data_IF_177651582570
#
_entry.id   IF_177651582570
#
_cell.length_a   1.000
_cell.length_b   1.000
_cell.length_c   1.000
_cell.angle_alpha   90.00
_cell.angle_beta   90.00
_cell.angle_gamma   90.00
#
_symmetry.space_group_name_H-M   'P 1'
#
loop_
_entity.id
_entity.type
_entity.pdbx_description
1 polymer ?
#
# COMPACT_ATOMS: atom_id res chain seq x y z
N UNK A 1 -6.96 -3.21 -14.01
CA UNK A 1 -5.55 -4.03 -14.26
C UNK A 1 -6.21 -5.57 -14.37
N UNK A 2 -6.68 -5.70 -13.31
CA UNK A 2 -6.77 -7.28 -13.30
C UNK A 2 -7.60 -7.98 -14.48
N UNK A 3 -8.52 -7.02 -14.89
CA UNK A 3 -9.22 -7.81 -16.14
C UNK A 3 -8.73 -7.45 -17.54
N UNK A 4 -7.40 -6.48 -17.61
CA UNK A 4 -6.13 -6.65 -18.39
C UNK A 4 -5.52 -7.62 -18.38
N UNK A 5 -5.40 -8.64 -17.34
CA UNK A 5 -4.45 -9.93 -17.54
C UNK A 5 -3.29 -9.39 -16.72
N UNK A 6 -3.41 -8.75 -15.62
CA UNK A 6 -2.46 -8.33 -14.72
C UNK A 6 -2.79 -9.50 -13.43
N UNK A 7 -1.77 -10.23 -12.66
CA UNK A 7 -1.96 -10.53 -11.56
C UNK A 7 -1.81 -9.30 -10.55
N UNK A 8 -2.66 -9.52 -9.59
CA UNK A 8 -1.90 -8.26 -8.21
C UNK A 8 -1.38 -8.73 -7.14
N UNK A 9 -0.72 -7.76 -6.71
CA UNK A 9 0.11 -8.36 -5.19
C UNK A 9 -0.55 -6.86 -4.51
N UNK A 10 -1.80 -7.18 -3.68
CA UNK A 10 -1.94 -6.36 -2.64
C UNK A 10 -0.77 -6.36 -1.70
N UNK A 11 -0.03 -5.00 -1.10
CA UNK A 11 0.72 -4.74 0.06
C UNK A 11 -0.12 -4.64 1.08
N UNK A 12 -1.61 -4.28 1.39
CA UNK A 12 -2.26 -4.52 2.34
C UNK A 12 -2.51 -6.46 2.96
N UNK A 13 -2.91 -7.37 2.05
CA UNK A 13 -2.30 -8.12 2.08
C UNK A 13 -1.28 -8.70 2.34
N UNK A 14 -0.34 -8.35 1.97
CA UNK A 14 1.16 -8.96 2.48
C UNK A 14 1.27 -8.60 4.01
N UNK A 15 0.81 -7.29 3.98
CA UNK A 15 1.01 -6.94 5.56
C UNK A 15 0.02 -7.16 6.99
N UNK A 16 -0.97 -7.83 6.04
CA UNK A 16 -1.79 -9.14 6.75
C UNK A 16 -1.04 -10.51 7.02
N UNK A 17 -0.14 -11.13 6.19
CA UNK A 17 0.27 -12.28 6.21
C UNK A 17 1.39 -11.89 6.74
N UNK A 18 2.47 -10.81 6.82
CA UNK A 18 3.79 -10.48 7.56
C UNK A 18 3.20 -10.20 8.94
N UNK A 19 1.72 -10.39 9.66
CA UNK A 19 1.44 -10.13 11.22
C UNK A 19 1.28 -11.64 11.37
N UNK A 20 1.24 -12.35 10.39
CA UNK A 20 0.93 -14.20 10.58
C UNK A 20 1.72 -14.86 12.09
N UNK A 21 1.15 -15.13 13.27
CA UNK A 21 1.82 -15.36 13.98
C UNK A 21 3.47 -16.73 13.95
N UNK A 22 4.53 -16.48 14.52
CA UNK A 22 5.84 -16.93 14.29
C UNK A 22 6.64 -16.68 12.72
N UNK A 23 5.76 -15.60 12.23
CA UNK A 23 6.46 -14.79 11.11
C UNK A 23 7.69 -14.29 11.97
N UNK A 24 9.40 -13.99 11.07
CA UNK A 24 10.53 -12.89 11.57
C UNK A 24 9.70 -11.88 11.85
N UNK A 25 8.82 -11.22 11.18
CA UNK A 25 7.94 -9.98 11.48
C UNK A 25 7.26 -9.68 12.50
N UNK A 26 6.30 -10.83 12.65
CA UNK A 26 5.52 -10.79 13.99
C UNK A 26 6.53 -11.11 15.09
N UNK A 27 7.40 -11.99 15.03
CA UNK A 27 8.72 -11.78 16.36
C UNK A 27 8.71 -10.90 16.82
N UNK A 28 9.73 -9.96 15.57
CA UNK A 28 9.90 -8.72 15.67
C UNK A 28 9.42 -7.50 16.17
N UNK A 29 8.25 -7.29 15.70
CA UNK A 29 7.16 -6.80 15.85
C UNK A 29 6.65 -6.81 17.60
N UNK A 30 6.63 -8.32 17.93
CA UNK A 30 6.40 -8.94 19.62
C UNK A 30 7.57 -8.67 20.76
N UNK A 31 8.93 -8.30 19.88
CA UNK A 31 10.12 -7.79 21.06
C UNK A 31 10.19 -6.29 20.97
N UNK A 32 9.89 -6.16 19.66
CA UNK A 32 9.31 -4.00 19.82
C UNK A 32 8.32 -3.59 20.70
N UNK A 33 7.60 -4.32 20.78
CA UNK A 33 6.17 -3.46 21.54
C UNK A 33 5.92 -3.91 22.61
N UNK A 34 6.06 -5.62 22.77
CA UNK A 34 5.77 -5.91 24.25
C UNK A 34 4.76 -7.12 23.71
N UNK A 35 4.17 -7.95 24.87
CA UNK A 35 2.93 -9.02 24.64
C UNK A 35 1.87 -8.42 24.81
N UNK A 36 1.77 -7.22 25.33
CA UNK A 36 0.40 -6.47 25.60
C UNK A 36 -0.29 -5.76 24.23
N UNK A 37 0.01 -5.90 22.69
CA UNK A 37 -0.03 -6.17 21.45
C UNK A 37 -1.00 -7.71 20.95
N UNK A 38 -1.22 -8.53 21.98
CA UNK A 38 -1.28 -9.64 21.44
C UNK A 38 -2.70 -9.83 22.20
N UNK A 39 -3.30 -11.05 20.79
CA UNK A 39 -4.68 -11.18 21.29
C UNK A 39 -4.85 -13.18 22.09
N UNK A 40 -5.96 -13.39 22.52
CA UNK A 40 -5.15 -14.62 23.37
C UNK A 40 -5.09 -15.99 22.59
N UNK A 41 -5.09 -16.04 20.87
CA UNK A 41 -4.33 -16.84 19.99
C UNK A 41 -3.30 -16.08 19.93
N UNK A 42 -2.54 -15.43 19.88
CA UNK A 42 -1.45 -15.13 20.22
C UNK A 42 -1.05 -14.31 18.34
N UNK A 43 -2.27 -13.70 18.12
CA UNK A 43 -2.30 -13.34 17.03
C UNK A 43 -2.06 -11.61 16.98
N UNK A 44 -1.96 -10.63 16.52
CA UNK A 44 -1.21 -9.05 17.12
C UNK A 44 -2.98 -8.53 17.14
N UNK A 45 -2.99 -8.09 17.76
CA UNK A 45 -4.48 -6.86 17.89
C UNK A 45 -4.18 -5.46 17.50
N UNK A 46 -4.34 -5.54 16.30
CA UNK A 46 -4.35 -4.07 15.66
C UNK A 46 -4.52 -2.51 15.94
N UNK A 47 -5.33 -2.75 16.73
CA UNK A 47 -6.05 -1.84 17.72
C UNK A 47 -5.35 -1.38 18.68
N UNK A 48 -4.82 -2.22 19.21
CA UNK A 48 -3.82 -1.89 20.63
C UNK A 48 -2.33 -1.81 20.05
N UNK A 49 -1.78 -2.39 18.81
CA UNK A 49 -0.88 -1.77 18.48
C UNK A 49 -0.83 -0.76 17.74
N UNK A 50 -1.95 0.21 16.63
CA UNK A 50 -2.56 1.06 16.57
C UNK A 50 -2.47 2.21 17.48
N UNK A 51 -2.83 1.90 18.52
CA UNK A 51 -3.27 2.75 19.70
C UNK A 51 -1.69 3.44 19.95
N UNK A 52 -0.92 2.21 20.04
CA UNK A 52 0.93 1.98 20.22
C UNK A 52 1.44 3.49 19.47
N UNK A 53 1.64 3.08 18.16
CA UNK A 53 1.95 3.48 17.10
C UNK A 53 1.41 4.99 16.74
N UNK A 54 0.22 5.61 16.55
CA UNK A 54 -0.03 6.25 16.06
C UNK A 54 0.04 7.61 17.43
N UNK A 55 -0.14 6.98 18.79
CA UNK A 55 0.09 8.06 19.27
C UNK A 55 1.92 8.95 19.49
N UNK A 56 2.64 8.09 19.23
CA UNK A 56 3.90 8.51 19.17
C UNK A 56 4.65 8.15 18.07
N UNK A 57 5.10 9.45 16.81
CA UNK A 57 5.88 9.44 15.38
C UNK A 57 7.12 8.19 15.67
N UNK A 58 7.76 7.98 16.36
CA UNK A 58 8.53 7.42 16.49
C UNK A 58 8.62 5.93 17.05
N UNK A 59 7.21 5.36 17.26
CA UNK A 59 6.93 3.98 17.43
C UNK A 59 6.73 3.70 16.30
N UNK A 60 6.09 4.51 15.13
CA UNK A 60 5.10 4.65 14.19
C UNK A 60 6.66 4.38 13.23
N UNK A 61 7.40 4.95 13.25
CA UNK A 61 9.05 5.03 12.38
C UNK A 61 9.66 3.76 12.90
N UNK A 62 9.48 2.81 13.84
CA UNK A 62 9.96 1.50 14.69
C UNK A 62 9.00 0.94 13.60
N UNK A 63 8.02 0.95 14.04
CA UNK A 63 7.15 -0.23 13.30
C UNK A 63 7.63 -0.16 12.04
N UNK A 64 7.19 0.60 11.05
CA UNK A 64 8.02 0.88 9.62
C UNK A 64 9.26 0.31 9.28
N UNK A 65 10.13 0.48 10.40
CA UNK A 65 11.61 -0.01 10.58
C UNK A 65 11.80 -1.77 10.14
N UNK A 66 10.67 -2.16 10.51
CA UNK A 66 10.38 -4.01 11.13
C UNK A 66 9.96 -3.90 9.69
N UNK A 67 8.56 -3.74 9.50
CA UNK A 67 7.61 -3.97 8.40
C UNK A 67 8.03 -3.91 7.12
N UNK A 68 8.67 -2.93 6.30
CA UNK A 68 8.71 -2.20 5.06
C UNK A 68 10.02 -3.34 4.63
N UNK A 69 11.10 -3.67 5.46
CA UNK A 69 12.36 -4.81 4.71
C UNK A 69 11.48 -6.11 4.10
N UNK A 70 10.29 -6.32 5.36
CA UNK A 70 10.18 -8.32 5.36
C UNK A 70 8.73 -7.75 4.35
N UNK A 71 7.68 -7.30 4.09
CA UNK A 71 7.39 -6.77 3.36
C UNK A 71 7.25 -6.56 2.00
N UNK A 72 8.72 -5.73 1.39
CA UNK A 72 9.33 -5.69 0.41
C UNK A 72 10.23 -7.61 -0.26
N UNK A 73 10.44 -7.90 0.78
CA UNK A 73 11.42 -9.12 0.76
C UNK A 73 9.62 -10.04 0.29
N UNK A 74 8.76 -10.06 1.07
CA UNK A 74 7.67 -11.38 0.47
C UNK A 74 7.11 -10.43 -0.90
N UNK A 75 7.48 -9.34 -1.17
CA UNK A 75 6.47 -9.07 -2.58
C UNK A 75 7.65 -9.02 -3.57
N UNK A 76 8.82 -9.39 -3.34
CA UNK A 76 9.40 -9.76 -4.20
C UNK A 76 9.27 -11.40 -4.36
N UNK A 77 9.71 -12.23 -3.39
CA UNK A 77 8.74 -13.63 -3.87
C UNK A 77 7.47 -14.20 -4.09
N UNK A 78 7.18 -13.35 -4.42
CA UNK A 78 5.46 -12.78 -4.90
C UNK A 78 5.85 -13.21 -6.55
N UNK A 79 6.64 -12.15 -7.04
CA UNK A 79 6.86 -11.26 -8.02
C UNK A 79 7.28 -12.47 -9.11
N UNK A 80 8.40 -13.34 -8.08
CA UNK A 80 9.18 -14.36 -8.65
C UNK A 80 8.14 -15.35 -8.91
N UNK A 81 7.70 -15.80 -8.03
CA UNK A 81 6.78 -17.14 -7.76
C UNK A 81 5.59 -16.70 -9.41
N UNK A 82 4.97 -15.38 -9.47
CA UNK A 82 4.45 -15.15 -10.77
C UNK A 82 4.91 -15.29 -12.07
N UNK A 83 6.52 -14.83 -11.92
CA UNK A 83 7.47 -14.82 -13.27
C UNK A 83 7.09 -16.44 -13.06
N UNK A 84 7.63 -17.22 -12.22
CA UNK A 84 8.32 -18.69 -12.53
C UNK A 84 6.97 -19.21 -13.16
N UNK A 85 5.69 -18.84 -13.08
CA UNK A 85 4.69 -19.16 -13.85
C UNK A 85 4.18 -18.33 -15.22
N UNK A 86 4.86 -17.94 -15.62
CA UNK A 86 4.81 -17.41 -16.96
C UNK A 86 4.13 -15.94 -16.60
N UNK A 87 3.86 -15.37 -15.39
CA UNK A 87 2.77 -14.26 -15.92
C UNK A 87 3.86 -12.77 -16.12
N UNK A 88 3.08 -12.71 -17.27
CA UNK A 88 3.35 -11.25 -17.99
C UNK A 88 3.08 -10.37 -17.50
N UNK A 89 2.44 -9.95 -16.48
CA UNK A 89 2.49 -8.95 -15.83
C UNK A 89 2.02 -9.00 -14.51
N UNK A 90 2.78 -8.22 -13.53
CA UNK A 90 2.39 -8.42 -12.09
C UNK A 90 1.86 -7.00 -11.30
N UNK A 91 1.33 -6.80 -10.98
CA UNK A 91 0.85 -4.86 -10.23
C UNK A 91 1.36 -5.38 -8.92
N UNK A 92 1.69 -4.04 -8.32
CA UNK A 92 1.93 -4.01 -6.87
C UNK A 92 0.64 -3.12 -6.64
N UNK A 93 0.32 -3.14 -5.44
CA UNK A 93 -0.85 -2.37 -5.02
C UNK A 93 -0.10 -1.63 -3.89
N UNK A 94 0.03 -0.37 -3.61
CA UNK A 94 0.67 0.16 -2.60
C UNK A 94 0.03 1.40 -2.33
N UNK A 95 -0.10 1.61 -0.74
CA UNK A 95 -0.50 3.51 -0.81
C UNK A 95 0.73 3.91 -0.03
N UNK A 96 1.79 3.66 0.37
CA UNK A 96 3.11 4.12 1.01
C UNK A 96 4.11 3.33 -0.13
N UNK A 97 3.84 3.42 -1.33
CA UNK A 97 5.29 2.19 -2.12
C UNK A 97 6.36 3.28 -2.10
N UNK A 98 6.19 4.56 -2.02
CA UNK A 98 7.45 5.33 -2.30
C UNK A 98 8.06 5.95 -0.92
N UNK A 99 7.56 6.03 0.27
CA UNK A 99 7.63 6.12 1.75
C UNK A 99 8.55 4.91 2.14
N UNK A 100 7.95 3.37 1.41
CA UNK A 100 8.94 2.13 2.14
C UNK A 100 9.84 1.64 1.01
N UNK A 101 10.10 2.70 -0.40
CA UNK A 101 11.21 2.27 -0.93
C UNK A 101 11.42 1.23 -1.99
N UNK A 102 9.80 0.87 -2.13
CA UNK A 102 9.53 -0.12 -3.04
C UNK A 102 9.26 0.25 -4.41
N UNK A 103 9.74 1.45 -4.94
CA UNK A 103 9.81 1.40 -6.63
C UNK A 103 10.52 1.30 -7.17
N UNK A 104 11.74 0.86 -6.35
CA UNK A 104 12.71 -0.58 -6.73
C UNK A 104 12.40 -1.63 -7.02
N UNK A 105 11.39 -2.21 -6.26
CA UNK A 105 10.65 -3.63 -6.87
C UNK A 105 10.28 -3.49 -8.31
N UNK A 106 9.89 -2.14 -8.93
CA UNK A 106 8.79 -2.49 -10.40
C UNK A 106 9.62 -2.12 -11.08
N UNK A 107 9.32 -1.86 -12.34
CA UNK A 107 9.89 -1.37 -13.65
C UNK A 107 9.17 -0.42 -13.90
N UNK A 108 8.03 0.16 -13.36
CA UNK A 108 7.43 1.41 -13.44
C UNK A 108 6.32 1.52 -12.38
N UNK A 109 6.09 3.15 -12.11
CA UNK A 109 5.50 3.45 -11.00
C UNK A 109 4.11 4.25 -11.51
N UNK A 110 2.70 3.73 -11.65
CA UNK A 110 1.89 4.39 -11.80
C UNK A 110 0.73 5.12 -10.63
N UNK A 111 0.40 6.41 -10.97
CA UNK A 111 -0.06 6.74 -9.53
C UNK A 111 -1.54 7.15 -9.58
N UNK A 112 -2.77 7.06 -9.02
CA UNK A 112 -3.62 7.61 -9.08
C UNK A 112 -3.86 9.07 -8.48
N UNK A 113 -4.52 9.83 -9.53
CA UNK A 113 -4.74 11.38 -8.53
C UNK A 113 -6.02 11.46 -8.83
N UNK A 114 -6.43 12.77 -7.27
CA UNK A 114 -7.36 12.92 -7.86
C UNK A 114 -6.97 14.51 -6.76
N UNK A 115 -7.99 15.53 -7.16
CA UNK A 115 -8.06 16.26 -6.73
C UNK A 115 -8.66 16.18 -4.46
N UNK A 116 -7.91 16.91 -3.90
CA UNK A 116 -8.35 16.61 -2.51
C UNK A 116 -10.01 16.33 -1.69
N UNK A 117 -10.46 17.78 -2.02
CA UNK A 117 -11.82 17.64 -2.23
C UNK A 117 -12.38 16.41 -2.78
N UNK A 118 -12.32 15.69 -3.76
CA UNK A 118 -12.84 14.51 -3.62
C UNK A 118 -12.41 13.38 -3.26
N UNK A 119 -11.17 13.32 -2.48
CA UNK A 119 -10.71 12.43 -2.15
C UNK A 119 -11.54 12.46 -0.60
N UNK A 120 -11.67 13.78 -0.14
CA UNK A 120 -12.23 14.03 1.35
C UNK A 120 -13.84 13.55 1.30
N UNK A 121 -14.33 13.86 0.07
CA UNK A 121 -15.75 13.65 -0.39
C UNK A 121 -15.88 11.83 -0.02
N UNK A 122 -15.17 11.10 -1.58
CA UNK A 122 -15.33 9.58 -0.97
C UNK A 122 -14.73 8.87 0.25
N UNK A 123 -14.03 9.10 1.01
CA UNK A 123 -13.48 8.74 2.43
C UNK A 123 -13.94 8.92 3.40
N UNK A 124 -15.54 10.24 3.14
CA UNK A 124 -16.72 10.03 4.25
C UNK A 124 -17.33 9.29 3.94
N UNK A 125 -18.13 9.16 2.80
CA UNK A 125 -19.38 8.35 2.32
C UNK A 125 -18.83 7.30 2.49
N UNK A 126 -17.53 6.36 2.27
CA UNK A 126 -17.42 5.36 1.87
C UNK A 126 -17.05 4.77 3.18
N UNK A 127 -16.57 5.67 4.31
CA UNK A 127 -15.66 5.30 5.56
C UNK A 127 -16.39 6.15 6.62
N UNK A 128 -17.35 6.97 6.67
CA UNK A 128 -17.85 7.69 7.33
C UNK A 128 -16.47 8.58 8.09
N UNK A 129 -14.96 8.78 7.19
CA UNK A 129 -14.00 9.94 8.51
C UNK A 129 -14.67 11.11 8.04
N UNK A 130 -14.34 11.51 9.17
CA UNK A 130 -14.51 13.72 9.41
C UNK A 130 -13.54 14.20 8.17
N UNK A 131 -13.54 15.02 8.19
CA UNK A 131 -12.73 15.86 6.83
C UNK A 131 -11.43 16.08 7.48
N UNK A 132 -11.36 16.54 9.03
CA UNK A 132 -9.71 16.54 10.16
C UNK A 132 -9.29 14.95 10.07
N UNK A 133 -9.98 13.97 10.15
CA UNK A 133 -9.35 12.71 9.90
C UNK A 133 -8.36 11.99 8.69
N UNK A 134 -9.57 12.46 7.47
CA UNK A 134 -8.98 12.52 6.03
C UNK A 134 -7.74 13.45 5.51
N UNK A 135 -7.74 14.75 5.92
CA UNK A 135 -6.76 15.54 5.94
C UNK A 135 -5.01 15.02 6.58
N UNK A 136 -5.36 14.20 7.61
CA UNK A 136 -4.46 13.97 8.59
C UNK A 136 -3.30 12.67 8.19
N UNK A 137 -4.55 11.80 7.17
CA UNK A 137 -4.13 10.97 6.87
C UNK A 137 -3.14 11.07 5.47
N UNK A 138 -3.95 12.26 4.62
CA UNK A 138 -3.14 12.82 4.03
C UNK A 138 -1.79 13.40 3.68
N UNK A 139 -1.84 14.26 5.19
CA UNK A 139 -0.86 14.81 5.74
C UNK A 139 0.38 13.81 5.87
N UNK A 140 0.45 12.80 6.09
CA UNK A 140 1.06 11.37 6.64
C UNK A 140 1.67 10.93 5.51
N UNK A 141 0.88 11.02 4.46
CA UNK A 141 1.79 10.27 2.98
C UNK A 141 2.83 11.39 2.43
N UNK A 142 3.79 11.04 1.31
CA UNK A 142 4.31 11.93 0.50
C UNK A 142 3.27 12.88 -0.30
N UNK A 143 4.57 14.15 -0.21
CA UNK A 143 3.79 15.24 -0.88
C UNK A 143 3.33 15.08 -2.41
N UNK A 144 2.01 15.46 -2.71
CA UNK A 144 0.97 14.74 -4.08
C UNK A 144 1.97 15.28 -5.04
N UNK A 145 2.90 16.24 -4.93
CA UNK A 145 3.52 17.04 -5.94
C UNK A 145 4.54 16.06 -6.15
N UNK A 146 5.73 16.08 -5.37
CA UNK A 146 6.81 15.04 -5.35
C UNK A 146 5.88 13.67 -5.78
N UNK A 147 5.16 13.03 -5.32
CA UNK A 147 4.60 12.10 -5.99
C UNK A 147 4.34 11.45 -7.32
N UNK A 148 3.76 12.59 -7.52
CA UNK A 148 3.39 12.98 -9.39
C UNK A 148 4.70 13.09 -10.13
N UNK A 149 5.75 13.41 -9.92
CA UNK A 149 6.97 13.93 -10.02
C UNK A 149 7.82 12.95 -10.25
N UNK A 150 7.85 11.80 -9.07
CA UNK A 150 8.70 10.34 -8.99
C UNK A 150 7.65 10.11 -10.00
N UNK A 151 6.87 9.36 -10.49
CA UNK A 151 5.71 8.61 -11.41
C UNK A 151 6.25 8.65 -12.44
N UNK A 152 6.02 7.31 -13.29
CA UNK A 152 6.68 7.03 -15.12
C UNK A 152 5.12 7.58 -15.26
N UNK A 153 3.89 7.72 -14.65
CA UNK A 153 2.59 7.74 -15.26
C UNK A 153 1.71 8.30 -14.46
N UNK A 154 0.67 8.58 -14.64
CA UNK A 154 -0.11 9.49 -13.58
C UNK A 154 -1.75 8.81 -14.16
N UNK A 155 -2.72 8.35 -13.69
CA UNK A 155 -4.15 7.86 -13.80
C UNK A 155 -4.62 9.05 -13.06
N UNK A 156 -5.83 9.93 -13.97
CA UNK A 156 -6.41 10.74 -13.52
C UNK A 156 -8.02 9.89 -12.62
N UNK A 157 -7.54 10.28 -11.14
CA UNK A 157 -8.84 9.27 -10.65
C UNK A 157 -10.03 10.52 -10.21
N UNK A 158 -10.52 11.24 -10.96
CA UNK A 158 -10.94 12.59 -10.02
C UNK A 158 -12.91 12.19 -10.62
N UNK A 159 -13.00 11.74 -11.69
CA UNK A 159 -14.20 11.21 -12.68
C UNK A 159 -14.93 9.94 -11.92
N UNK A 160 -15.55 9.72 -12.84
CA UNK A 160 -16.29 8.21 -11.79
C UNK A 160 -15.34 6.98 -13.02
N UNK A 161 -16.13 5.92 -12.47
CA UNK A 161 -15.66 4.60 -13.04
C UNK A 161 -15.40 4.26 -14.28
N UNK A 162 -15.98 4.82 -15.00
CA UNK A 162 -16.20 4.67 -16.78
C UNK A 162 -14.80 5.25 -16.88
N UNK A 163 -14.79 6.78 -16.76
CA UNK A 163 -13.55 7.81 -17.00
C UNK A 163 -12.60 6.74 -16.36
N UNK A 164 -12.46 6.21 -15.47
CA UNK A 164 -11.29 5.55 -14.81
C UNK A 164 -10.05 4.08 -15.27
N UNK A 165 -11.76 3.62 -15.47
CA UNK A 165 -10.98 2.21 -16.86
C UNK A 165 -10.74 2.51 -18.33
N UNK A 166 -11.56 3.54 -18.53
CA UNK A 166 -11.04 3.85 -19.89
C UNK A 166 -9.53 4.84 -19.79
N UNK A 167 -9.29 5.42 -18.75
CA UNK A 167 -7.74 5.94 -18.74
C UNK A 167 -6.29 4.88 -18.52
N UNK A 168 -7.35 3.81 -17.50
CA UNK A 168 -6.54 2.67 -17.44
C UNK A 168 -6.14 2.17 -18.55
N UNK A 169 -7.00 1.61 -19.57
CA UNK A 169 -7.19 0.80 -20.69
C UNK A 169 -5.93 1.52 -21.53
N UNK A 170 -6.13 2.74 -21.73
CA UNK A 170 -5.53 3.59 -22.36
C UNK A 170 -3.78 3.28 -22.30
N UNK A 171 -3.71 3.76 -21.01
CA UNK A 171 -2.29 3.56 -20.62
C UNK A 171 -1.91 2.72 -20.29
N UNK A 172 -2.47 1.51 -20.06
CA UNK A 172 -1.93 0.08 -20.64
C UNK A 172 -1.71 -0.53 -22.05
N UNK A 173 -2.72 0.01 -22.70
CA UNK A 173 -2.54 -0.15 -24.44
C UNK A 173 -1.12 0.67 -24.91
N UNK A 174 -0.93 1.45 -24.56
CA UNK A 174 0.06 2.19 -24.74
C UNK A 174 2.05 2.03 -23.85
N UNK A 175 1.62 1.25 -22.76
CA UNK A 175 3.06 0.74 -22.28
C UNK A 175 2.94 -0.64 -21.94
N UNK A 176 2.29 -1.24 -21.77
CA UNK A 176 1.93 -2.94 -21.72
C UNK A 176 1.94 -3.82 -22.92
N UNK A 177 1.06 -3.39 -23.52
CA UNK A 177 0.68 -4.12 -24.59
C UNK A 177 1.22 -4.01 -25.93
N UNK A 178 2.48 -3.49 -25.88
CA UNK A 178 3.82 -3.61 -27.29
C UNK A 178 4.56 -4.98 -27.08
#
# INVERSE_FOLDING_TARGET
MEALGASIISADQVGHEAYTPNTEAWEQVVVAFGDDILQEDGEIDRKKLGAVVFSDPGQLDRLNQIMHPRMARMVSDKIEVLRGQGVGVVVVEAALLFEAGWDSLVEEVWVTDSPEEIVIERLRQRNGMSEEEVRKRISSQMDRFERLERSDAVIDNSGDMAGLESAIKELWDRRVAV
#
